data_IF_991296567824
#
_entry.id   IF_991296567824
#
_cell.length_a   1.000
_cell.length_b   1.000
_cell.length_c   1.000
_cell.angle_alpha   90.00
_cell.angle_beta   90.00
_cell.angle_gamma   90.00
#
_symmetry.space_group_name_H-M   'P 1'
#
loop_
_entity.id
_entity.type
_entity.pdbx_description
1 polymer ?
#
# COMPACT_ATOMS: atom_id res chain seq x y z
N UNK A 1 11.74 -25.62 15.75
CA UNK A 1 12.06 -24.84 14.07
C UNK A 1 11.38 -24.22 13.43
N UNK A 2 10.32 -23.01 14.08
CA UNK A 2 9.85 -22.15 13.63
C UNK A 2 10.71 -20.52 13.58
N UNK A 3 11.07 -20.30 14.92
CA UNK A 3 12.54 -19.59 15.29
C UNK A 3 13.58 -18.76 14.04
N UNK A 4 14.12 -19.64 13.28
CA UNK A 4 14.91 -19.49 12.65
C UNK A 4 14.26 -18.46 10.89
N UNK A 5 13.55 -19.36 10.56
CA UNK A 5 12.29 -19.04 9.50
C UNK A 5 11.64 -17.45 10.10
N UNK A 6 11.39 -17.03 11.25
CA UNK A 6 10.50 -15.89 12.16
C UNK A 6 12.25 -14.91 11.52
N UNK A 7 12.49 -14.95 12.15
CA UNK A 7 14.31 -13.92 12.36
C UNK A 7 14.58 -13.91 10.57
N UNK A 8 14.47 -14.74 9.90
CA UNK A 8 14.71 -14.03 8.09
C UNK A 8 13.46 -13.33 8.06
N UNK A 9 12.59 -13.76 8.35
CA UNK A 9 11.24 -13.00 7.88
C UNK A 9 11.32 -11.44 8.75
N UNK A 10 11.84 -11.54 9.54
CA UNK A 10 11.88 -10.03 10.76
C UNK A 10 13.00 -9.27 10.26
N UNK A 11 14.06 -10.02 9.25
CA UNK A 11 15.15 -9.41 8.20
C UNK A 11 14.70 -8.25 7.10
N UNK A 12 14.13 -9.40 6.24
CA UNK A 12 13.35 -9.10 4.86
C UNK A 12 12.30 -7.85 5.67
N UNK A 13 11.76 -8.15 6.33
CA UNK A 13 10.60 -7.20 6.71
C UNK A 13 11.42 -6.10 7.15
N UNK A 14 12.50 -5.84 7.92
CA UNK A 14 12.96 -4.47 8.11
C UNK A 14 13.65 -3.99 6.92
N UNK A 15 14.42 -4.71 5.92
CA UNK A 15 14.84 -4.44 4.80
C UNK A 15 13.76 -3.47 3.73
N UNK A 16 12.87 -4.31 4.10
CA UNK A 16 11.39 -4.05 3.27
C UNK A 16 11.11 -2.36 3.51
N UNK A 17 10.56 -1.79 5.16
CA UNK A 17 10.69 -0.46 5.36
C UNK A 17 11.67 0.32 5.15
N UNK A 18 12.96 -0.10 5.05
CA UNK A 18 13.77 0.68 4.98
C UNK A 18 13.57 1.28 3.53
N UNK A 19 13.50 0.53 2.30
CA UNK A 19 12.93 0.64 1.54
C UNK A 19 12.27 1.30 1.09
N UNK A 20 11.13 1.21 1.67
CA UNK A 20 9.70 2.22 1.54
C UNK A 20 10.08 4.05 2.02
N UNK A 21 10.78 3.60 3.72
CA UNK A 21 11.16 4.93 3.93
C UNK A 21 12.20 5.71 2.93
N UNK A 22 13.00 5.41 1.71
CA UNK A 22 13.99 6.05 1.04
C UNK A 22 12.76 6.22 -0.62
N UNK A 23 11.90 5.28 -0.31
CA UNK A 23 10.84 5.80 -1.80
C UNK A 23 10.95 7.36 -2.32
N UNK A 24 10.81 8.09 -3.52
CA UNK A 24 10.48 9.50 -3.42
C UNK A 24 9.24 9.16 -3.71
N UNK A 25 8.53 10.62 -3.63
CA UNK A 25 7.55 10.98 -3.49
C UNK A 25 6.69 10.67 -4.71
N UNK A 26 7.76 10.55 -5.98
CA UNK A 26 6.94 10.42 -7.57
C UNK A 26 6.96 8.88 -7.36
N UNK A 27 7.52 8.24 -7.02
CA UNK A 27 7.68 6.55 -6.52
C UNK A 27 5.97 6.09 -5.42
N UNK A 28 5.81 6.96 -4.77
CA UNK A 28 5.02 6.53 -3.67
C UNK A 28 4.09 7.64 -3.58
N UNK A 29 2.96 7.83 -3.37
CA UNK A 29 2.55 8.97 -2.66
C UNK A 29 2.58 8.99 -1.36
N UNK A 30 2.43 10.07 -0.49
CA UNK A 30 2.73 10.15 0.65
C UNK A 30 2.19 9.60 2.09
N UNK A 31 0.78 9.94 1.35
CA UNK A 31 -0.17 8.91 2.25
C UNK A 31 0.10 7.50 2.09
N UNK A 32 -0.17 6.82 0.94
CA UNK A 32 0.32 5.11 0.69
C UNK A 32 1.46 4.69 1.63
N UNK A 33 2.37 5.54 1.84
CA UNK A 33 3.78 5.61 2.45
C UNK A 33 3.59 5.57 3.81
N UNK A 34 2.64 6.46 4.35
CA UNK A 34 2.58 6.15 5.68
C UNK A 34 1.42 5.05 5.99
N UNK A 35 0.62 4.54 5.37
CA UNK A 35 0.05 3.56 5.58
C UNK A 35 0.91 2.00 5.62
N UNK A 36 1.75 1.86 4.56
CA UNK A 36 2.63 0.60 4.79
C UNK A 36 3.66 0.74 5.40
N UNK A 37 4.14 1.64 5.87
CA UNK A 37 5.21 2.05 7.35
C UNK A 37 4.40 1.22 8.45
N UNK A 38 3.12 2.25 8.97
CA UNK A 38 2.26 1.41 9.30
C UNK A 38 2.10 -0.17 9.74
N UNK A 39 1.63 -0.66 8.55
CA UNK A 39 1.36 -1.68 8.14
C UNK A 39 2.85 -2.85 8.33
N UNK A 40 3.79 -1.93 7.91
CA UNK A 40 4.97 -2.93 8.26
C UNK A 40 5.48 -3.06 9.50
N UNK A 41 5.16 -2.02 9.95
CA UNK A 41 5.54 -2.10 12.00
C UNK A 41 4.49 -3.39 12.54
N UNK A 42 3.32 -3.04 12.16
CA UNK A 42 2.35 -4.12 12.58
C UNK A 42 2.80 -5.83 12.24
N UNK A 43 3.39 -5.67 11.36
CA UNK A 43 4.05 -7.04 10.26
C UNK A 43 5.10 -7.37 10.92
N UNK A 44 5.80 -6.52 11.73
CA UNK A 44 7.22 -6.93 12.65
C UNK A 44 7.00 -7.58 13.81
N UNK A 45 5.63 -7.11 14.43
CA UNK A 45 5.25 -7.27 16.01
C UNK A 45 4.46 -8.80 15.48
N UNK A 46 3.67 -9.09 14.50
CA UNK A 46 2.98 -9.97 14.27
C UNK A 46 4.03 -11.18 13.59
N UNK A 47 5.15 -11.18 13.18
CA UNK A 47 6.15 -12.18 12.87
C UNK A 47 6.80 -13.00 14.25
N UNK A 48 7.04 -12.25 15.06
CA UNK A 48 7.67 -12.63 16.55
C UNK A 48 6.52 -13.40 17.17
N UNK A 49 5.18 -12.59 17.14
CA UNK A 49 4.02 -13.27 18.45
C UNK A 49 3.75 -14.69 17.77
N UNK A 50 3.42 -15.07 15.88
CA UNK A 50 2.78 -15.97 15.34
C UNK A 50 4.34 -16.72 15.69
N UNK A 51 5.05 -16.37 15.95
CA UNK A 51 6.82 -17.64 15.91
C UNK A 51 6.38 -18.35 17.35
N UNK A 52 6.17 -17.22 17.90
CA UNK A 52 5.99 -17.68 19.71
C UNK A 52 5.29 -18.57 19.78
N UNK A 53 3.88 -18.33 19.10
CA UNK A 53 1.93 -19.10 19.07
C UNK A 53 2.52 -20.40 18.28
N UNK A 54 3.15 -20.37 17.48
CA UNK A 54 3.69 -22.01 16.65
C UNK A 54 4.73 -22.44 17.44
N UNK A 55 5.84 -21.75 18.19
CA UNK A 55 7.03 -22.76 18.59
C UNK A 55 6.85 -22.94 20.02
N UNK A 56 6.45 -22.07 20.82
CA UNK A 56 6.41 -22.46 22.42
C UNK A 56 5.42 -22.09 22.82
N UNK A 57 4.26 -21.74 22.70
CA UNK A 57 3.06 -21.54 23.51
C UNK A 57 2.34 -22.94 23.27
N UNK A 58 2.54 -23.84 23.95
CA UNK A 58 1.67 -25.05 24.63
C UNK A 58 0.33 -24.84 24.77
N UNK A 59 -0.48 -25.85 23.87
CA UNK A 59 -1.82 -26.01 24.11
C UNK A 59 -2.55 -26.71 26.01
N UNK A 60 -1.55 -26.76 26.56
CA UNK A 60 -1.51 -27.40 28.05
C UNK A 60 -1.96 -26.26 28.76
N UNK A 61 -1.65 -24.99 28.38
CA UNK A 61 -1.93 -23.88 28.81
C UNK A 61 -3.11 -23.07 28.26
N UNK A 62 -4.28 -23.32 28.14
CA UNK A 62 -5.26 -23.05 27.27
C UNK A 62 -5.62 -21.50 27.39
N UNK A 63 -5.87 -20.72 28.47
CA UNK A 63 -5.42 -19.42 28.58
C UNK A 63 -4.59 -18.24 27.94
N UNK A 64 -3.24 -18.61 27.71
CA UNK A 64 -2.05 -18.82 27.05
C UNK A 64 -2.05 -18.33 25.89
N UNK A 65 -2.65 -19.32 25.23
CA UNK A 65 -2.56 -20.15 24.37
C UNK A 65 -3.63 -19.16 22.83
N UNK A 66 -4.96 -19.14 23.78
CA UNK A 66 -6.17 -18.68 23.29
C UNK A 66 -5.91 -16.96 23.41
N UNK A 67 -4.96 -16.37 24.22
CA UNK A 67 -4.76 -14.33 24.29
C UNK A 67 -3.54 -14.78 23.22
N UNK A 68 -2.82 -15.68 22.55
CA UNK A 68 -1.62 -15.36 21.75
C UNK A 68 -2.37 -14.96 20.81
N UNK A 69 -3.12 -16.31 20.11
CA UNK A 69 -3.68 -15.89 19.05
C UNK A 69 -5.15 -15.20 18.82
N UNK A 70 -5.62 -14.70 19.89
CA UNK A 70 -6.61 -13.54 19.82
C UNK A 70 -5.60 -12.39 19.14
N UNK A 71 -4.29 -12.39 19.78
CA UNK A 71 -3.67 -11.02 19.21
C UNK A 71 -3.22 -11.02 17.71
N UNK A 72 -3.11 -12.40 17.48
CA UNK A 72 -1.79 -12.97 16.36
C UNK A 72 -2.75 -12.41 15.33
N UNK A 73 -4.65 -12.90 15.53
CA UNK A 73 -5.74 -12.53 14.77
C UNK A 73 -6.07 -11.37 14.61
N UNK A 74 -6.32 -10.54 15.69
CA UNK A 74 -6.40 -8.97 16.08
C UNK A 74 -4.91 -8.25 14.89
N UNK A 75 -3.94 -8.33 15.08
CA UNK A 75 -2.56 -8.07 14.06
C UNK A 75 -3.02 -8.13 12.70
N UNK A 76 -3.38 -9.52 12.30
CA UNK A 76 -3.67 -9.81 10.97
C UNK A 76 -5.07 -8.60 10.84
N UNK A 77 -5.63 -8.87 11.66
CA UNK A 77 -7.23 -7.74 11.33
C UNK A 77 -6.69 -6.48 11.30
N UNK A 78 -5.98 -5.93 11.69
CA UNK A 78 -5.26 -4.62 11.85
C UNK A 78 -4.75 -4.73 10.13
N UNK A 79 -3.71 -5.34 10.14
CA UNK A 79 -2.85 -5.13 9.05
C UNK A 79 -4.05 -5.08 7.53
N UNK A 80 -5.07 -6.35 7.57
CA UNK A 80 -6.12 -6.31 6.40
C UNK A 80 -6.75 -4.93 6.28
N UNK A 81 -7.63 -4.43 7.52
CA UNK A 81 -7.77 -3.36 7.39
C UNK A 81 -7.17 -2.20 7.19
N UNK A 82 -6.07 -1.43 7.46
CA UNK A 82 -5.18 -0.89 6.74
C UNK A 82 -4.96 -0.85 5.24
N UNK A 83 -4.74 -2.15 4.90
CA UNK A 83 -4.80 -2.59 3.36
C UNK A 83 -5.67 -2.11 2.90
N UNK A 84 -7.10 -2.38 3.44
CA UNK A 84 -8.52 -2.06 2.90
C UNK A 84 -8.65 -0.40 2.78
N UNK A 85 -7.96 0.35 3.61
CA UNK A 85 -8.10 1.78 3.73
C UNK A 85 -7.13 2.10 2.72
N UNK A 86 -5.91 1.92 2.27
CA UNK A 86 -5.02 1.95 1.39
C UNK A 86 -5.61 1.85 0.10
N UNK A 87 -6.29 0.43 -0.45
CA UNK A 87 -7.11 0.25 -1.83
C UNK A 87 -8.29 1.23 -1.75
N UNK A 88 -8.78 2.15 -0.19
CA UNK A 88 -9.86 2.55 -0.49
C UNK A 88 -9.75 4.54 -1.24
N UNK A 89 -8.48 4.48 -0.02
CA UNK A 89 -7.87 6.08 -0.72
C UNK A 89 -7.07 5.70 -2.52
N UNK A 90 -6.54 4.78 -2.79
CA UNK A 90 -6.03 5.00 -3.87
C UNK A 90 -6.93 4.90 -4.94
N UNK A 91 -8.32 4.14 -5.02
CA UNK A 91 -9.02 4.13 -5.43
C UNK A 91 -9.99 5.88 -5.56
N UNK A 92 -9.92 6.59 -4.35
CA UNK A 92 -10.46 7.93 -4.37
C UNK A 92 -9.35 8.74 -5.32
N UNK A 93 -8.10 8.03 -5.17
CA UNK A 93 -7.04 9.36 -5.75
C UNK A 93 -7.46 8.87 -7.37
N UNK A 94 -7.67 7.77 -7.95
CA UNK A 94 -7.79 7.49 -9.75
C UNK A 94 -8.91 7.46 -9.90
N UNK A 95 -9.94 7.73 -9.59
CA UNK A 95 -11.15 9.04 -9.55
C UNK A 95 -10.38 10.34 -10.04
N UNK A 96 -10.48 11.07 -8.96
CA UNK A 96 -9.71 12.29 -9.03
C UNK A 96 -8.78 12.91 -11.00
N UNK A 97 -7.90 11.77 -11.01
CA UNK A 97 -7.02 12.26 -12.32
C UNK A 97 -7.94 11.46 -13.28
N UNK A 98 -8.93 10.37 -13.42
CA UNK A 98 -9.88 10.40 -14.38
C UNK A 98 -9.90 11.37 -15.08
N UNK A 99 -10.64 12.59 -14.42
CA UNK A 99 -11.09 13.51 -14.62
C UNK A 99 -10.23 14.39 -15.33
N UNK A 100 -9.24 14.41 -14.73
CA UNK A 100 -8.04 15.84 -15.33
C UNK A 100 -7.46 14.97 -16.60
N UNK A 101 -7.36 13.70 -17.11
CA UNK A 101 -7.18 13.38 -18.04
C UNK A 101 -7.91 13.50 -19.16
N UNK A 102 -9.54 13.64 -18.80
CA UNK A 102 -10.38 14.32 -19.70
C UNK A 102 -10.37 15.33 -20.40
N UNK A 103 -9.95 16.14 -19.20
CA UNK A 103 -10.06 17.41 -19.54
C UNK A 103 -8.82 18.16 -20.42
N UNK A 104 -7.38 17.46 -20.40
CA UNK A 104 -6.38 17.41 -20.78
C UNK A 104 -6.49 16.92 -22.66
N UNK A 105 -7.06 15.86 -22.83
CA UNK A 105 -7.70 15.41 -23.95
C UNK A 105 -8.55 16.77 -24.78
N UNK A 106 -9.44 16.70 -24.07
CA UNK A 106 -10.61 17.52 -24.47
C UNK A 106 -9.67 18.97 -24.70
N UNK A 107 -9.17 19.84 -24.17
CA UNK A 107 -8.11 21.03 -24.45
C UNK A 107 -7.12 20.53 -25.91
N UNK A 108 -6.57 19.36 -25.47
CA UNK A 108 -5.60 18.64 -26.36
C UNK A 108 -6.34 19.21 -27.95
N UNK A 109 -7.63 18.66 -27.87
CA UNK A 109 -8.45 18.25 -29.00
C UNK A 109 -9.18 19.64 -29.64
N UNK A 110 -9.43 20.88 -28.66
CA UNK A 110 -10.00 22.19 -28.67
C UNK A 110 -8.69 22.38 -29.44
N UNK A 111 -7.44 22.88 -29.19
CA UNK A 111 -6.21 23.15 -29.43
C UNK A 111 -6.24 22.85 -31.04
N UNK A 112 -5.78 21.37 -31.64
CA UNK A 112 -5.78 20.66 -32.78
C UNK A 112 -6.55 21.69 -33.75
N UNK A 113 -8.08 21.50 -33.02
CA UNK A 113 -9.44 21.78 -33.86
C UNK A 113 -9.12 23.22 -34.63
N UNK A 114 -8.56 24.16 -33.78
CA UNK A 114 -8.53 25.79 -33.67
C UNK A 114 -6.94 25.96 -35.09
N UNK A 115 -5.96 25.05 -34.74
CA UNK A 115 -5.00 24.74 -35.27
C UNK A 115 -5.08 24.32 -36.91
N UNK A 116 -6.24 23.58 -37.10
CA UNK A 116 -6.29 22.90 -38.40
C UNK A 116 -7.50 24.29 -39.18
N UNK A 117 -8.41 24.63 -38.45
CA UNK A 117 -9.24 26.12 -39.32
C UNK A 117 -8.20 27.23 -39.65
N UNK A 118 -6.88 27.38 -38.95
CA UNK A 118 -6.54 28.27 -39.38
C UNK A 118 -5.47 28.22 -40.32
N UNK A 119 -5.16 26.91 -40.12
CA UNK A 119 -4.35 26.33 -41.61
C UNK A 119 -5.64 26.68 -42.84
N UNK A 120 -7.06 26.68 -42.83
CA UNK A 120 -7.87 26.41 -43.75
C UNK A 120 -7.88 27.29 -44.37
N UNK A 121 -8.29 28.54 -43.12
CA UNK A 121 -8.61 30.07 -43.88
C UNK A 121 -6.97 30.04 -44.43
N UNK A 122 -6.00 30.04 -43.86
CA UNK A 122 -4.50 30.15 -44.87
C UNK A 122 -4.78 29.82 -46.09
N UNK A 123 -4.90 28.69 -45.98
CA UNK A 123 -4.97 27.92 -47.05
C UNK A 123 -5.55 28.13 -48.49
N UNK A 124 -6.39 28.98 -48.57
CA UNK A 124 -7.88 29.54 -49.70
C UNK A 124 -7.28 31.52 -50.05
N UNK A 125 -6.84 31.37 -50.64
CA UNK A 125 -5.99 32.30 -51.42
C UNK A 125 -7.56 32.91 -52.44
#
# INVERSE_FOLDING_TARGET
MVLPIAAVALILQAGYLIAIKDATPEQMPPSRKRIRIASGWLSMFAIPLSAYGFGLASPSSAGTFTIIWMLVIGLIGAIVFLAVLDAMNTMRLHRSEGDQVHKELREKLRRDLDEMREQRERGNP
#
